data_IF_493292220904
#
_entry.id   IF_493292220904
#
_cell.length_a   1.000
_cell.length_b   1.000
_cell.length_c   1.000
_cell.angle_alpha   90.00
_cell.angle_beta   90.00
_cell.angle_gamma   90.00
#
_symmetry.space_group_name_H-M   'P 1'
#
loop_
_entity.id
_entity.type
_entity.pdbx_description
1 polymer ?
#
# COMPACT_ATOMS: atom_id res chain seq x y z
N UNK A 1 20.01 -50.50 -18.30
CA UNK A 1 20.69 -50.47 -20.09
C UNK A 1 21.68 -49.80 -19.61
N UNK A 2 22.96 -50.38 -20.03
CA UNK A 2 24.11 -50.07 -20.18
C UNK A 2 23.64 -48.72 -22.01
N UNK A 3 24.52 -48.00 -22.41
CA UNK A 3 24.28 -47.54 -23.56
C UNK A 3 25.76 -48.16 -23.80
N UNK A 4 25.46 -48.87 -25.02
CA UNK A 4 26.81 -48.63 -25.91
C UNK A 4 27.33 -47.60 -26.81
N UNK A 5 28.62 -47.04 -26.05
CA UNK A 5 28.76 -45.82 -26.78
C UNK A 5 29.44 -46.71 -28.13
N UNK A 6 28.84 -46.75 -29.21
CA UNK A 6 30.14 -47.31 -30.15
C UNK A 6 31.14 -46.34 -30.21
N UNK A 7 32.14 -46.54 -30.40
CA UNK A 7 33.23 -46.11 -30.31
C UNK A 7 33.45 -45.34 -31.84
N UNK A 8 33.67 -44.53 -31.75
CA UNK A 8 33.89 -43.56 -33.27
C UNK A 8 34.94 -44.05 -34.05
N UNK A 9 35.00 -44.49 -35.19
CA UNK A 9 36.18 -44.95 -35.89
C UNK A 9 37.14 -43.52 -35.81
N UNK A 10 37.93 -43.73 -34.91
CA UNK A 10 38.78 -42.17 -35.32
C UNK A 10 39.64 -42.23 -36.35
N UNK A 11 39.29 -41.16 -37.34
CA UNK A 11 39.93 -41.24 -38.17
C UNK A 11 41.57 -40.65 -38.44
N UNK A 12 41.94 -40.78 -37.40
CA UNK A 12 43.44 -40.99 -36.40
C UNK A 12 44.12 -42.07 -36.85
N UNK A 13 43.63 -42.98 -36.60
CA UNK A 13 43.81 -44.77 -36.92
C UNK A 13 43.69 -44.88 -38.47
N UNK A 14 42.60 -44.66 -39.49
CA UNK A 14 42.84 -44.79 -40.55
C UNK A 14 44.35 -43.93 -41.26
N UNK A 15 44.27 -42.73 -40.78
CA UNK A 15 45.58 -41.77 -41.51
C UNK A 15 46.57 -42.51 -40.91
N UNK A 16 47.22 -43.13 -40.01
CA UNK A 16 48.21 -43.69 -39.28
C UNK A 16 48.25 -44.95 -40.14
N UNK A 17 47.29 -45.58 -40.50
CA UNK A 17 46.95 -47.44 -41.05
C UNK A 17 47.64 -46.77 -42.69
N UNK A 18 47.18 -45.80 -43.62
CA UNK A 18 47.51 -45.27 -44.72
C UNK A 18 48.83 -44.67 -44.58
N UNK A 19 49.38 -44.52 -43.75
CA UNK A 19 51.12 -44.14 -43.74
C UNK A 19 51.96 -44.95 -43.72
N UNK A 20 51.33 -45.96 -42.52
CA UNK A 20 51.95 -47.78 -42.78
C UNK A 20 51.75 -48.18 -43.61
N UNK A 21 50.94 -48.12 -44.27
CA UNK A 21 50.73 -49.19 -45.94
C UNK A 21 51.59 -48.48 -46.47
N UNK A 22 51.84 -47.03 -46.72
CA UNK A 22 52.33 -46.36 -47.96
C UNK A 22 53.80 -47.07 -47.54
N UNK A 23 54.31 -46.78 -46.26
CA UNK A 23 55.62 -47.01 -46.14
C UNK A 23 55.66 -48.67 -46.29
N UNK A 24 55.48 -49.35 -45.75
CA UNK A 24 55.37 -51.10 -46.64
C UNK A 24 56.02 -51.11 -47.74
N UNK A 25 54.86 -50.75 -48.37
CA UNK A 25 54.46 -51.02 -49.86
C UNK A 25 56.00 -50.50 -50.51
N UNK A 26 56.55 -49.15 -50.52
CA UNK A 26 57.43 -48.68 -50.18
C UNK A 26 59.04 -49.33 -50.46
N UNK A 27 58.65 -50.25 -49.02
CA UNK A 27 60.07 -50.73 -48.68
C UNK A 27 60.20 -52.27 -49.49
N UNK A 28 58.97 -52.81 -49.39
CA UNK A 28 59.00 -53.70 -50.66
C UNK A 28 59.02 -53.71 -51.88
N UNK A 29 59.21 -52.28 -52.54
CA UNK A 29 59.18 -52.05 -53.58
C UNK A 29 60.37 -52.00 -54.02
N UNK A 30 61.56 -51.73 -52.97
CA UNK A 30 62.78 -51.37 -52.85
C UNK A 30 63.43 -53.00 -53.18
N UNK A 31 63.10 -53.96 -52.69
CA UNK A 31 63.71 -55.12 -53.24
C UNK A 31 63.66 -55.71 -54.14
N UNK A 32 63.26 -55.22 -54.98
CA UNK A 32 62.53 -56.08 -56.08
C UNK A 32 62.80 -55.89 -57.79
N UNK A 33 63.60 -54.47 -58.09
CA UNK A 33 63.69 -53.26 -59.29
C UNK A 33 64.51 -52.80 -59.48
N UNK A 34 64.83 -53.34 -60.74
CA UNK A 34 65.84 -52.47 -61.60
C UNK A 34 65.85 -50.58 -61.43
N UNK A 35 67.14 -49.70 -61.50
CA UNK A 35 66.74 -48.40 -60.81
C UNK A 35 65.70 -47.87 -61.26
N UNK A 36 65.34 -48.07 -62.33
CA UNK A 36 64.50 -47.27 -63.01
C UNK A 36 62.75 -47.59 -62.41
N UNK A 37 62.44 -49.12 -62.46
CA UNK A 37 61.49 -49.12 -61.73
C UNK A 37 61.21 -48.88 -60.15
N UNK A 38 62.44 -48.72 -58.96
CA UNK A 38 61.90 -48.09 -57.81
C UNK A 38 61.87 -46.33 -58.07
N UNK A 39 62.56 -45.71 -58.99
CA UNK A 39 62.27 -44.44 -59.23
C UNK A 39 60.91 -44.32 -59.42
N UNK A 40 60.10 -44.92 -60.16
CA UNK A 40 59.21 -44.83 -60.77
C UNK A 40 57.85 -45.22 -59.52
N UNK A 41 58.30 -46.10 -59.02
CA UNK A 41 57.42 -46.53 -57.97
C UNK A 41 57.50 -45.62 -56.78
N UNK A 42 58.54 -44.79 -56.69
CA UNK A 42 58.54 -43.85 -55.50
C UNK A 42 57.66 -42.90 -56.10
N UNK A 43 57.77 -42.19 -57.23
CA UNK A 43 56.78 -41.57 -57.78
C UNK A 43 55.25 -41.79 -58.00
N UNK A 44 55.18 -42.90 -58.05
CA UNK A 44 53.00 -42.83 -57.83
C UNK A 44 53.38 -42.77 -56.49
N UNK A 45 54.28 -43.42 -55.25
CA UNK A 45 54.02 -43.53 -54.10
C UNK A 45 54.05 -42.44 -53.83
N UNK A 46 54.41 -41.40 -54.06
CA UNK A 46 54.11 -39.73 -53.30
C UNK A 46 53.23 -39.12 -54.37
N UNK A 47 52.64 -39.60 -55.25
CA UNK A 47 51.57 -39.33 -56.03
C UNK A 47 50.31 -39.37 -55.26
N UNK A 48 50.38 -41.01 -54.67
CA UNK A 48 49.23 -41.45 -53.96
C UNK A 48 49.25 -40.60 -52.53
N UNK A 49 50.32 -40.83 -51.87
CA UNK A 49 50.24 -39.28 -50.59
C UNK A 49 49.87 -38.38 -50.52
N UNK A 50 49.81 -37.50 -51.77
CA UNK A 50 49.66 -35.95 -52.37
C UNK A 50 48.32 -36.54 -52.58
N UNK A 51 47.28 -37.01 -53.10
CA UNK A 51 46.33 -37.33 -53.46
C UNK A 51 44.90 -37.71 -51.96
N UNK A 52 45.57 -38.67 -51.33
CA UNK A 52 45.40 -38.48 -49.87
C UNK A 52 45.20 -37.73 -49.15
N UNK A 53 46.50 -36.98 -48.76
CA UNK A 53 46.25 -35.88 -47.83
C UNK A 53 45.22 -34.52 -48.63
N UNK A 54 45.10 -34.73 -50.01
CA UNK A 54 44.12 -34.29 -50.28
C UNK A 54 42.55 -34.17 -50.40
N UNK A 55 42.41 -35.48 -50.41
CA UNK A 55 40.97 -36.09 -50.07
C UNK A 55 40.82 -36.29 -48.88
N UNK A 56 41.78 -36.45 -47.52
CA UNK A 56 41.68 -35.76 -45.83
C UNK A 56 41.28 -34.25 -45.73
N UNK A 57 42.13 -33.65 -46.16
CA UNK A 57 41.98 -32.26 -46.03
C UNK A 57 40.38 -31.89 -46.62
N UNK A 58 39.90 -32.55 -48.07
CA UNK A 58 38.49 -31.62 -48.18
C UNK A 58 37.63 -32.23 -47.61
N UNK A 59 38.11 -33.39 -46.82
CA UNK A 59 36.65 -34.59 -46.29
C UNK A 59 36.46 -33.90 -44.90
N UNK A 60 37.52 -33.65 -44.29
CA UNK A 60 37.68 -32.67 -43.02
C UNK A 60 37.20 -31.18 -43.06
N UNK A 61 37.55 -30.52 -44.12
CA UNK A 61 36.89 -29.22 -44.68
C UNK A 61 35.37 -29.30 -44.37
N UNK A 62 34.46 -30.29 -45.69
CA UNK A 62 33.24 -30.40 -45.61
C UNK A 62 32.28 -31.10 -44.53
N UNK A 63 33.25 -31.82 -43.58
CA UNK A 63 32.32 -31.94 -42.01
C UNK A 63 32.49 -30.99 -41.26
N UNK A 64 33.61 -29.88 -40.72
CA UNK A 64 33.79 -28.90 -40.61
C UNK A 64 32.65 -27.96 -40.70
N UNK A 65 32.28 -27.97 -42.03
CA UNK A 65 31.33 -26.56 -42.18
C UNK A 65 29.69 -26.75 -41.70
N UNK A 66 29.77 -28.67 -41.94
CA UNK A 66 28.04 -29.09 -41.23
C UNK A 66 28.17 -28.86 -39.95
N UNK A 67 28.92 -29.34 -38.91
CA UNK A 67 29.07 -29.26 -37.85
C UNK A 67 29.54 -27.65 -37.37
N UNK A 68 30.07 -26.55 -38.10
CA UNK A 68 29.47 -25.20 -37.90
C UNK A 68 28.26 -24.77 -38.18
N UNK A 69 27.56 -25.35 -39.38
CA UNK A 69 26.27 -24.91 -39.07
C UNK A 69 25.36 -25.09 -38.14
N UNK A 70 25.66 -26.45 -37.47
CA UNK A 70 24.79 -27.04 -36.37
C UNK A 70 24.94 -26.02 -35.21
N UNK A 71 26.30 -26.00 -35.01
CA UNK A 71 26.24 -25.06 -33.80
C UNK A 71 26.22 -23.97 -33.78
N UNK A 72 25.77 -22.99 -34.95
CA UNK A 72 25.09 -21.79 -35.12
C UNK A 72 23.96 -22.04 -34.90
N UNK A 73 23.23 -22.96 -35.48
CA UNK A 73 22.03 -23.44 -35.14
C UNK A 73 21.27 -23.19 -33.32
N UNK A 74 22.14 -24.23 -33.01
CA UNK A 74 21.77 -23.88 -31.42
C UNK A 74 22.36 -23.33 -30.36
N UNK A 75 23.39 -22.44 -31.05
CA UNK A 75 23.47 -20.95 -30.08
C UNK A 75 22.63 -19.78 -30.57
N UNK A 76 22.16 -19.51 -31.37
CA UNK A 76 21.38 -19.11 -32.37
C UNK A 76 19.69 -19.34 -31.28
N UNK A 77 19.26 -20.64 -31.21
CA UNK A 77 17.94 -21.50 -30.48
C UNK A 77 18.54 -20.85 -29.01
N UNK A 78 19.64 -20.58 -28.41
CA UNK A 78 19.88 -21.16 -26.62
C UNK A 78 19.84 -19.24 -26.39
N UNK A 79 20.59 -18.32 -27.27
CA UNK A 79 20.36 -16.97 -27.29
C UNK A 79 19.01 -16.78 -27.35
N UNK A 80 18.00 -17.10 -28.02
CA UNK A 80 16.54 -16.38 -28.18
C UNK A 80 15.83 -17.24 -27.33
N UNK A 81 16.50 -18.08 -26.34
CA UNK A 81 15.83 -18.88 -25.55
C UNK A 81 15.54 -17.84 -23.96
N UNK A 82 17.54 -18.20 -23.83
CA UNK A 82 18.08 -16.74 -22.94
C UNK A 82 17.59 -15.58 -23.05
N UNK A 83 17.78 -14.71 -24.55
CA UNK A 83 16.72 -13.48 -24.66
C UNK A 83 15.20 -13.28 -24.19
N UNK A 84 14.22 -14.28 -24.06
CA UNK A 84 12.99 -14.28 -23.55
C UNK A 84 12.90 -14.58 -22.33
N UNK A 85 14.09 -15.51 -21.61
CA UNK A 85 13.96 -15.40 -20.41
C UNK A 85 14.37 -14.20 -19.58
N UNK A 86 15.40 -13.48 -19.94
CA UNK A 86 15.59 -12.14 -19.48
C UNK A 86 14.36 -11.29 -19.62
N UNK A 87 13.75 -10.97 -20.63
CA UNK A 87 12.61 -9.92 -21.16
C UNK A 87 11.67 -10.25 -19.98
N UNK A 88 11.10 -11.89 -19.55
CA UNK A 88 9.99 -12.13 -19.37
C UNK A 88 10.37 -11.84 -16.89
N UNK A 89 11.98 -11.65 -17.24
CA UNK A 89 12.52 -11.58 -15.78
C UNK A 89 12.70 -10.12 -15.74
N UNK A 90 13.01 -9.45 -16.66
CA UNK A 90 12.79 -7.87 -16.57
C UNK A 90 11.51 -6.94 -15.91
N UNK A 91 10.37 -7.81 -16.93
CA UNK A 91 9.10 -7.36 -17.08
C UNK A 91 8.69 -8.05 -15.54
N UNK A 92 8.66 -8.95 -15.18
CA UNK A 92 8.80 -9.35 -13.79
C UNK A 92 9.03 -8.85 -12.86
N UNK A 93 10.38 -8.28 -12.69
CA UNK A 93 10.82 -7.35 -11.90
C UNK A 93 10.43 -5.97 -12.04
N UNK A 94 10.12 -5.32 -13.20
CA UNK A 94 9.06 -4.06 -13.32
C UNK A 94 7.62 -3.73 -12.84
N UNK A 95 7.10 -5.14 -12.76
CA UNK A 95 5.40 -5.34 -11.93
C UNK A 95 5.77 -5.41 -10.62
N UNK A 96 7.19 -5.78 -10.18
CA UNK A 96 7.57 -5.90 -8.67
C UNK A 96 7.25 -4.32 -7.94
N UNK A 97 8.17 -4.25 -8.94
CA UNK A 97 9.03 -2.60 -8.69
C UNK A 97 7.66 -1.67 -8.73
N UNK A 98 6.70 -1.37 -9.42
CA UNK A 98 5.81 -0.83 -9.91
C UNK A 98 4.60 -1.19 -8.39
N UNK A 99 4.57 -2.58 -8.08
CA UNK A 99 3.94 -3.33 -6.38
C UNK A 99 4.50 -2.58 -5.22
N UNK A 100 5.61 -2.31 -5.16
CA UNK A 100 6.26 -2.20 -4.29
C UNK A 100 6.11 -0.64 -3.74
N UNK A 101 6.12 0.38 -5.23
CA UNK A 101 6.22 1.99 -5.00
C UNK A 101 4.57 2.25 -4.57
N UNK A 102 3.65 1.61 -5.22
CA UNK A 102 2.30 1.47 -5.35
C UNK A 102 1.67 1.10 -3.68
N UNK A 103 2.65 0.45 -2.41
CA UNK A 103 2.52 0.12 -1.32
C UNK A 103 3.54 1.10 -0.46
N UNK A 104 4.31 1.23 -0.91
CA UNK A 104 4.90 2.66 -0.83
C UNK A 104 4.12 4.04 0.08
N UNK A 105 3.47 4.06 -1.60
CA UNK A 105 2.69 4.94 -1.54
C UNK A 105 1.11 5.14 -0.47
N UNK A 106 0.68 3.87 0.04
CA UNK A 106 -0.57 3.70 0.18
C UNK A 106 -0.14 3.56 1.42
N UNK A 107 0.90 3.27 2.06
CA UNK A 107 1.84 3.24 3.48
C UNK A 107 1.98 4.96 3.73
N UNK A 108 2.99 5.86 3.15
CA UNK A 108 2.69 7.27 3.13
C UNK A 108 0.95 7.18 3.54
N UNK A 109 0.14 7.24 2.73
CA UNK A 109 -0.94 7.89 2.81
C UNK A 109 -1.42 7.69 3.67
N UNK A 110 -1.67 6.41 4.71
CA UNK A 110 -2.04 5.90 5.93
C UNK A 110 -1.33 6.12 7.23
N UNK A 111 -0.33 6.50 6.92
CA UNK A 111 0.58 7.52 7.56
C UNK A 111 0.00 8.96 8.16
N UNK A 112 -0.26 9.54 7.17
CA UNK A 112 -0.61 10.48 6.91
C UNK A 112 -2.16 10.96 7.39
N UNK A 113 -3.24 9.76 7.50
CA UNK A 113 -3.99 9.74 7.66
C UNK A 113 -3.94 9.36 9.26
N UNK A 114 -3.31 8.41 9.54
CA UNK A 114 -3.08 8.13 11.08
C UNK A 114 -2.31 9.57 11.83
N UNK A 115 -1.82 11.12 11.64
CA UNK A 115 -0.99 11.66 12.11
C UNK A 115 -2.57 12.50 12.40
N UNK A 116 -3.62 12.60 11.42
CA UNK A 116 -4.13 14.08 10.91
C UNK A 116 -4.97 13.24 12.08
N UNK A 117 -5.72 11.87 11.99
CA UNK A 117 -6.52 11.06 13.16
C UNK A 117 -6.22 11.63 14.41
N UNK A 118 -4.41 11.60 14.81
CA UNK A 118 -4.13 11.36 16.19
C UNK A 118 -4.27 13.59 16.54
N UNK A 119 -3.98 13.94 15.68
CA UNK A 119 -4.44 15.59 16.08
C UNK A 119 -5.62 16.02 16.37
N UNK A 120 -6.34 15.25 15.36
CA UNK A 120 -7.99 15.79 15.66
C UNK A 120 -8.33 15.14 16.88
N UNK A 121 -7.93 14.45 17.60
CA UNK A 121 -7.90 13.09 18.72
C UNK A 121 -7.80 14.31 20.10
N UNK A 122 -6.57 14.86 19.76
CA UNK A 122 -6.13 15.48 20.74
C UNK A 122 -6.70 17.14 20.63
N UNK A 123 -7.05 17.22 19.62
CA UNK A 123 -7.97 18.67 19.68
C UNK A 123 -9.16 18.56 20.45
N UNK A 124 -9.92 17.04 20.10
CA UNK A 124 -11.33 17.10 20.98
C UNK A 124 -11.23 17.07 22.42
N UNK A 125 -10.07 16.05 22.59
CA UNK A 125 -9.41 15.80 24.13
C UNK A 125 -9.30 17.19 24.88
N UNK A 126 -8.53 18.07 24.66
CA UNK A 126 -8.50 19.49 24.63
C UNK A 126 -9.98 19.79 24.79
N UNK A 127 -10.56 20.38 24.28
CA UNK A 127 -12.24 20.83 24.31
C UNK A 127 -12.56 20.01 24.84
N UNK A 128 -12.50 19.06 25.44
CA UNK A 128 -13.28 17.95 26.36
C UNK A 128 -13.04 18.37 27.95
N UNK A 129 -11.76 18.76 27.78
CA UNK A 129 -11.44 19.39 29.29
C UNK A 129 -11.69 20.67 29.24
N UNK A 130 -11.66 21.48 28.19
CA UNK A 130 -12.45 23.05 28.24
C UNK A 130 -13.77 22.96 28.58
N UNK A 131 -14.46 21.92 27.98
CA UNK A 131 -16.02 22.06 28.17
C UNK A 131 -15.96 21.75 29.69
N UNK A 132 -15.10 20.75 30.50
CA UNK A 132 -15.72 20.17 31.56
C UNK A 132 -14.84 21.95 32.58
N UNK A 133 -13.99 22.22 32.27
CA UNK A 133 -13.99 23.45 33.34
C UNK A 133 -15.15 24.64 33.11
N UNK A 134 -15.65 24.75 32.08
CA UNK A 134 -16.61 25.46 31.64
C UNK A 134 -17.73 25.32 32.30
N UNK A 135 -18.35 24.14 32.50
CA UNK A 135 -19.46 23.26 33.07
C UNK A 135 -19.21 23.45 34.66
N UNK A 136 -17.65 23.41 35.03
CA UNK A 136 -17.60 23.47 36.38
C UNK A 136 -17.42 24.49 37.00
N UNK A 137 -17.47 25.40 36.37
CA UNK A 137 -17.48 27.37 36.94
C UNK A 137 -18.59 27.67 36.89
N UNK A 138 -19.96 27.15 35.69
CA UNK A 138 -21.23 27.48 35.79
C UNK A 138 -22.20 26.92 36.86
N UNK A 139 -21.49 25.69 37.30
CA UNK A 139 -21.96 25.08 38.21
C UNK A 139 -21.79 25.92 39.71
N UNK A 140 -20.75 26.08 39.54
CA UNK A 140 -20.20 26.90 41.16
C UNK A 140 -20.94 28.39 40.63
N UNK A 141 -20.95 29.02 39.61
CA UNK A 141 -22.43 30.24 39.37
C UNK A 141 -23.42 30.37 39.94
N UNK A 142 -24.27 28.65 39.66
CA UNK A 142 -25.44 28.50 39.96
C UNK A 142 -25.61 28.32 41.43
N UNK A 143 -24.46 27.30 42.26
CA UNK A 143 -24.53 27.54 43.51
C UNK A 143 -24.65 28.68 44.35
N UNK A 144 -23.88 29.74 43.83
CA UNK A 144 -23.75 30.93 44.46
C UNK A 144 -25.01 31.71 44.05
N UNK A 145 -25.64 31.67 43.13
CA UNK A 145 -27.02 32.53 42.94
C UNK A 145 -27.95 31.60 43.24
N UNK A 146 -27.96 30.20 43.58
CA UNK A 146 -29.21 29.74 44.52
C UNK A 146 -28.72 29.81 46.29
N UNK A 147 -27.59 30.05 46.42
CA UNK A 147 -27.06 30.95 48.38
C UNK A 147 -27.73 32.24 48.48
N UNK A 148 -27.77 32.92 47.70
CA UNK A 148 -28.14 34.15 47.17
C UNK A 148 -29.65 34.59 47.47
N UNK A 149 -30.69 33.99 46.79
CA UNK A 149 -31.71 33.53 46.58
C UNK A 149 -32.13 33.34 47.79
N UNK A 150 -31.57 31.60 48.81
CA UNK A 150 -31.98 31.44 49.63
C UNK A 150 -32.24 32.42 50.83
N UNK A 151 -30.76 33.08 51.25
CA UNK A 151 -30.59 34.47 51.72
C UNK A 151 -31.46 35.32 51.83
N UNK A 152 -31.74 35.89 50.47
CA UNK A 152 -32.68 36.88 50.26
C UNK A 152 -34.71 36.34 50.58
N UNK A 153 -34.55 35.35 50.52
CA UNK A 153 -35.94 34.46 51.00
C UNK A 153 -35.98 34.52 52.25
N UNK A 154 -34.88 34.15 53.30
CA UNK A 154 -35.10 34.33 54.55
C UNK A 154 -34.77 35.65 54.98
N UNK A 155 -34.42 36.81 54.76
CA UNK A 155 -34.74 38.03 54.99
C UNK A 155 -36.52 38.35 54.73
N UNK A 156 -36.83 38.53 53.59
CA UNK A 156 -37.90 38.74 53.00
C UNK A 156 -38.93 37.84 54.07
N UNK A 157 -38.64 36.71 54.23
CA UNK A 157 -39.55 36.16 55.35
C UNK A 157 -39.26 36.49 56.71
N UNK A 158 -38.50 36.97 57.41
CA UNK A 158 -38.16 37.96 58.24
C UNK A 158 -38.42 39.25 58.72
N UNK A 159 -38.50 39.83 57.02
CA UNK A 159 -39.09 41.21 57.12
C UNK A 159 -40.35 41.34 56.47
N UNK A 160 -41.19 40.40 56.44
CA UNK A 160 -42.32 40.77 56.40
C UNK A 160 -43.16 40.21 57.68
N UNK A 161 -43.26 41.47 58.25
CA UNK A 161 -44.29 42.38 59.48
C UNK A 161 -45.28 40.94 58.71
N UNK A 162 -46.15 40.16 59.46
CA UNK A 162 -47.18 39.26 59.67
C UNK A 162 -48.08 40.12 60.31
N UNK A 163 -48.57 41.32 59.11
CA UNK A 163 -50.01 42.49 59.84
C UNK A 163 -50.76 41.14 59.96
N UNK A 164 -51.37 41.76 61.29
CA UNK A 164 -52.60 40.70 62.16
C UNK A 164 -53.31 40.86 61.19
N UNK A 165 -54.01 39.59 60.96
CA UNK A 165 -55.12 39.60 60.14
C UNK A 165 -56.75 39.45 60.48
N UNK A 166 -56.11 40.81 61.46
CA UNK A 166 -57.66 41.06 62.24
C UNK A 166 -58.52 41.56 60.27
N UNK A 167 -59.19 40.65 60.10
CA UNK A 167 -60.11 40.80 59.71
C UNK A 167 -61.52 42.02 60.35
N UNK A 168 -61.42 42.90 60.92
CA UNK A 168 -62.38 44.28 61.32
C UNK A 168 -62.41 44.66 59.67
N UNK A 169 -63.38 44.27 58.75
CA UNK A 169 -64.20 44.46 58.20
C UNK A 169 -65.74 45.59 59.28
N UNK A 170 -65.46 47.19 59.64
CA UNK A 170 -66.08 47.17 60.13
C UNK A 170 -67.36 46.80 58.87
N UNK A 171 -68.44 46.99 59.58
CA UNK A 171 -69.62 46.59 58.79
C UNK A 171 -70.68 48.12 58.75
N UNK A 172 -71.15 48.52 57.39
CA UNK A 172 -71.61 49.71 57.03
C UNK A 172 -71.98 50.48 58.35
N UNK A 173 -72.81 49.76 58.89
CA UNK A 173 -73.23 50.60 60.04
C UNK A 173 -72.24 51.19 60.95
N UNK A 174 -71.35 50.66 61.41
CA UNK A 174 -70.35 51.16 62.06
C UNK A 174 -69.54 52.66 61.75
N UNK A 175 -69.98 52.58 60.37
CA UNK A 175 -68.32 53.52 59.95
C UNK A 175 -69.41 55.08 59.32
N UNK A 176 -70.87 54.94 59.70
CA UNK A 176 -71.79 55.88 59.05
C UNK A 176 -73.65 55.98 60.20
N UNK A 177 -73.62 57.00 60.59
CA UNK A 177 -74.68 56.72 61.65
C UNK A 177 -76.01 56.68 60.82
N UNK A 178 -77.12 56.86 61.08
CA UNK A 178 -78.47 56.93 60.14
C UNK A 178 -78.60 57.66 59.08
N UNK A 179 -77.77 59.30 59.72
CA UNK A 179 -78.50 60.48 59.01
C UNK A 179 -77.03 61.23 58.54
N UNK A 180 -76.26 60.46 58.09
CA UNK A 180 -74.85 61.10 57.32
C UNK A 180 -74.70 60.23 56.04
N UNK A 181 -74.49 61.15 55.09
CA UNK A 181 -74.83 60.98 54.01
C UNK A 181 -73.17 60.94 53.69
N UNK A 182 -72.41 59.57 52.33
CA UNK A 182 -71.19 59.64 52.20
C UNK A 182 -70.69 60.53 51.27
N UNK A 183 -69.15 61.21 51.89
CA UNK A 183 -68.94 61.99 51.19
C UNK A 183 -67.47 61.72 50.12
N UNK A 184 -67.30 61.80 48.53
CA UNK A 184 -66.07 61.28 48.39
C UNK A 184 -65.37 60.36 48.59
N UNK A 185 -64.86 61.08 49.63
CA UNK A 185 -63.60 60.61 50.52
C UNK A 185 -63.65 59.54 51.12
N UNK A 186 -64.83 58.87 51.45
CA UNK A 186 -64.91 57.91 52.14
C UNK A 186 -65.45 56.70 50.91
N UNK A 187 -66.04 57.20 50.10
CA UNK A 187 -66.16 55.75 48.86
C UNK A 187 -65.06 55.65 48.58
N UNK A 188 -63.91 56.20 48.96
CA UNK A 188 -62.16 55.98 48.77
C UNK A 188 -61.62 54.66 49.79
N UNK A 189 -62.33 54.89 50.74
CA UNK A 189 -61.91 53.79 52.03
C UNK A 189 -62.83 52.46 51.43
N UNK A 190 -63.61 52.71 50.85
CA UNK A 190 -64.08 51.35 50.53
C UNK A 190 -63.10 50.93 49.70
N UNK A 191 -61.87 49.62 49.54
CA UNK A 191 -61.69 48.95 48.76
C UNK A 191 -62.46 48.31 47.39
N UNK A 192 -62.86 49.00 46.55
CA UNK A 192 -63.51 48.97 45.16
C UNK A 192 -62.68 47.95 44.25
N UNK A 193 -61.61 47.93 44.72
CA UNK A 193 -60.99 46.65 43.31
C UNK A 193 -61.23 45.06 43.47
N UNK A 194 -62.42 45.20 44.38
CA UNK A 194 -63.54 43.60 44.05
C UNK A 194 -64.86 43.99 43.33
N UNK A 195 -64.65 44.41 42.26
CA UNK A 195 -65.51 44.78 41.27
C UNK A 195 -64.64 43.76 40.47
N UNK A 196 -64.73 42.62 39.95
CA UNK A 196 -64.95 41.27 39.17
C UNK A 196 -65.51 41.74 37.92
N UNK A 197 -65.08 42.02 37.03
CA UNK A 197 -65.74 41.94 35.45
C UNK A 197 -66.19 43.12 35.15
N UNK A 198 -64.80 43.57 34.15
CA UNK A 198 -65.73 44.69 32.92
C UNK A 198 -64.46 45.07 32.00
N UNK A 199 -63.04 44.20 32.59
CA UNK A 199 -61.99 44.68 31.30
C UNK A 199 -61.86 43.43 30.53
N UNK A 200 -62.61 43.20 29.51
CA UNK A 200 -62.45 42.19 28.41
C UNK A 200 -62.92 42.86 27.36
N UNK A 201 -62.61 43.51 26.81
CA UNK A 201 -62.80 44.12 25.19
C UNK A 201 -63.10 45.50 25.06
N UNK A 202 -61.50 45.84 24.73
CA UNK A 202 -61.44 47.17 23.56
C UNK A 202 -60.13 46.88 23.19
#
# INVERSE_FOLDING_TARGET
>A
MAGRRAASKSSERTIALAILVVGTVASLASLLGGVWVVRAGVVVAVAMAIAAFWFAVRELAAERARHAAEMKHEVTLRARQASRFHEESVAMIGRFNARAENLQAVIAKLRGQLGAAKSELSAMRGNAVWLRAEVAERQARIDQLEARIAELEAEETTNILTLPRNAMSPSIEDIWGDDEHPTMVDLAKLNLDELPDLRIRA
#
